data_IF_480907225681
#
_entry.id   IF_480907225681
#
_cell.length_a   1.000
_cell.length_b   1.000
_cell.length_c   1.000
_cell.angle_alpha   90.00
_cell.angle_beta   90.00
_cell.angle_gamma   90.00
#
_symmetry.space_group_name_H-M   'P 1'
#
loop_
_entity.id
_entity.type
_entity.pdbx_description
1 polymer ?
#
# COMPACT_ATOMS: atom_id res chain seq x y z
N UNK A 1 -44.64 4.71 29.77
CA UNK A 1 -44.41 3.52 28.96
C UNK A 1 -43.75 2.71 30.07
N UNK A 2 -44.03 1.38 30.33
CA UNK A 2 -43.74 0.43 31.49
C UNK A 2 -42.44 0.13 31.52
N UNK A 3 -41.96 0.63 32.92
CA UNK A 3 -40.92 -0.23 33.26
C UNK A 3 -40.90 -1.21 34.23
N UNK A 4 -40.26 -2.23 33.77
CA UNK A 4 -40.49 -3.96 33.85
C UNK A 4 -39.44 -4.09 34.80
N UNK A 5 -38.99 -4.20 36.62
CA UNK A 5 -38.25 -3.96 36.80
C UNK A 5 -37.88 -5.86 36.84
N UNK A 6 -36.95 -6.21 36.36
CA UNK A 6 -36.75 -7.50 36.60
C UNK A 6 -35.98 -7.46 37.98
N UNK A 7 -36.91 -8.38 39.09
CA UNK A 7 -36.35 -8.57 39.93
C UNK A 7 -34.97 -10.23 39.63
N UNK A 8 -33.98 -9.63 39.75
CA UNK A 8 -32.87 -10.71 39.67
C UNK A 8 -32.66 -11.00 40.57
N UNK A 9 -33.40 -12.15 41.36
CA UNK A 9 -32.70 -12.83 42.24
C UNK A 9 -31.40 -13.71 42.05
N UNK A 10 -30.43 -12.73 42.52
CA UNK A 10 -28.80 -13.26 43.01
C UNK A 10 -28.91 -14.37 43.25
N UNK A 11 -29.33 -15.83 42.60
CA UNK A 11 -28.46 -17.14 43.17
C UNK A 11 -27.27 -16.54 43.44
N UNK A 12 -26.46 -16.69 44.77
CA UNK A 12 -25.16 -16.89 44.41
C UNK A 12 -24.85 -18.16 44.41
N UNK A 13 -24.13 -18.40 43.72
CA UNK A 13 -23.71 -19.98 43.77
C UNK A 13 -22.93 -20.35 44.71
N UNK A 14 -22.77 -20.93 46.11
CA UNK A 14 -22.16 -21.29 47.21
C UNK A 14 -21.09 -21.54 46.04
N UNK A 15 -19.91 -20.82 46.47
CA UNK A 15 -18.43 -20.77 45.83
C UNK A 15 -17.70 -21.96 46.42
N UNK A 16 -17.77 -23.16 46.41
CA UNK A 16 -16.85 -24.06 46.73
C UNK A 16 -15.83 -24.46 45.84
N UNK A 17 -14.36 -24.11 46.34
CA UNK A 17 -13.43 -24.59 45.61
C UNK A 17 -13.16 -25.87 45.59
N UNK A 18 -13.44 -26.43 44.00
CA UNK A 18 -12.59 -27.78 44.04
C UNK A 18 -11.84 -27.92 43.18
N UNK A 19 -11.00 -29.28 43.73
CA UNK A 19 -9.66 -29.61 43.30
C UNK A 19 -10.02 -30.49 42.09
N UNK A 20 -9.25 -30.59 41.44
CA UNK A 20 -9.08 -31.64 40.21
C UNK A 20 -7.66 -31.73 40.05
N UNK A 21 -7.71 -33.34 39.59
CA UNK A 21 -6.25 -34.32 39.16
C UNK A 21 -7.31 -34.80 37.52
N UNK A 22 -5.93 -34.26 36.80
CA UNK A 22 -6.14 -34.39 35.43
C UNK A 22 -5.49 -36.30 35.80
N UNK A 23 -5.98 -37.10 34.99
CA UNK A 23 -5.48 -38.18 34.33
C UNK A 23 -4.19 -38.38 33.92
N UNK A 24 -3.15 -37.42 33.53
CA UNK A 24 -1.76 -37.41 33.71
C UNK A 24 -1.35 -36.75 34.98
N UNK A 25 -1.70 -36.70 36.00
CA UNK A 25 -1.41 -36.10 37.10
C UNK A 25 -1.25 -34.63 37.51
N UNK A 26 -1.62 -33.89 36.11
CA UNK A 26 -1.58 -32.38 36.88
C UNK A 26 -2.68 -32.15 37.54
N UNK A 27 -2.42 -31.43 38.62
CA UNK A 27 -3.78 -30.72 39.81
C UNK A 27 -3.91 -29.52 39.23
N UNK A 28 -5.17 -29.12 39.94
CA UNK A 28 -5.74 -27.61 39.73
C UNK A 28 -6.23 -27.46 41.38
N UNK A 29 -5.65 -26.97 41.95
CA UNK A 29 -6.16 -26.90 43.55
C UNK A 29 -7.00 -25.54 43.85
N UNK A 30 -8.31 -25.84 44.33
CA UNK A 30 -8.35 -24.71 45.03
C UNK A 30 -8.99 -23.77 43.64
N UNK A 31 -10.02 -24.36 42.89
CA UNK A 31 -10.02 -23.51 41.76
C UNK A 31 -11.89 -23.55 41.75
N UNK A 32 -12.75 -22.32 41.43
CA UNK A 32 -13.73 -22.51 41.29
C UNK A 32 -14.30 -22.62 39.92
N UNK A 33 -14.89 -23.46 39.76
CA UNK A 33 -15.69 -23.98 38.22
C UNK A 33 -16.63 -22.51 37.88
N UNK A 34 -16.54 -21.78 36.99
CA UNK A 34 -17.46 -21.13 36.19
C UNK A 34 -17.69 -21.10 35.32
N UNK A 35 -17.43 -22.22 34.79
CA UNK A 35 -18.53 -22.50 33.58
C UNK A 35 -18.74 -23.93 32.65
N UNK A 36 -19.56 -24.83 32.97
CA UNK A 36 -19.40 -26.00 32.63
C UNK A 36 -19.29 -26.41 30.30
N UNK A 37 -18.43 -26.34 29.86
CA UNK A 37 -18.81 -26.84 28.53
C UNK A 37 -18.92 -27.84 28.18
N UNK A 38 -19.33 -28.50 26.54
CA UNK A 38 -20.04 -29.69 26.11
C UNK A 38 -18.49 -30.77 26.49
N UNK A 39 -17.48 -30.07 25.82
CA UNK A 39 -16.21 -30.69 25.98
C UNK A 39 -15.09 -30.25 27.37
N UNK A 40 -15.54 -29.93 28.43
CA UNK A 40 -14.97 -29.48 29.54
C UNK A 40 -15.77 -28.56 30.51
N UNK A 41 -14.47 -28.34 31.49
CA UNK A 41 -14.89 -27.44 32.75
C UNK A 41 -13.86 -26.23 32.95
N UNK A 42 -14.88 -24.91 32.63
CA UNK A 42 -14.25 -23.87 33.24
C UNK A 42 -13.55 -23.58 34.06
N UNK A 43 -12.52 -23.42 34.76
CA UNK A 43 -12.35 -23.18 36.06
C UNK A 43 -11.58 -21.53 36.37
N UNK A 44 -11.80 -21.12 37.43
CA UNK A 44 -10.84 -20.30 37.72
C UNK A 44 -9.99 -19.80 39.19
N UNK A 45 -8.91 -20.10 39.25
CA UNK A 45 -8.11 -20.02 40.43
C UNK A 45 -6.94 -18.64 40.14
N UNK A 46 -6.07 -18.87 41.37
CA UNK A 46 -4.80 -17.89 41.49
C UNK A 46 -4.55 -17.61 40.05
N UNK A 47 -3.87 -18.23 38.99
CA UNK A 47 -3.45 -18.49 38.11
C UNK A 47 -4.31 -18.03 36.98
N UNK A 48 -5.47 -17.48 36.95
CA UNK A 48 -6.45 -17.34 35.84
C UNK A 48 -7.44 -18.24 35.40
N UNK A 49 -8.03 -17.64 34.15
CA UNK A 49 -8.98 -18.73 33.98
C UNK A 49 -8.17 -19.45 33.70
N UNK A 50 -8.70 -21.28 33.13
CA UNK A 50 -8.38 -22.50 32.76
C UNK A 50 -9.91 -23.69 32.38
N UNK A 51 -9.38 -23.72 31.13
CA UNK A 51 -10.52 -24.83 30.63
C UNK A 51 -9.62 -26.14 31.04
N UNK A 52 -10.55 -27.13 31.33
CA UNK A 52 -9.67 -28.67 31.74
C UNK A 52 -10.66 -29.29 30.64
N UNK A 53 -10.31 -30.32 30.05
CA UNK A 53 -10.99 -30.70 29.12
C UNK A 53 -11.70 -32.23 29.79
N UNK A 54 -12.96 -32.98 29.52
CA UNK A 54 -13.60 -34.17 30.30
C UNK A 54 -12.82 -35.36 30.18
N UNK A 55 -11.72 -35.16 28.65
CA UNK A 55 -10.99 -36.22 28.60
C UNK A 55 -10.40 -36.41 29.08
N UNK A 56 -9.36 -35.85 29.45
CA UNK A 56 -8.13 -35.50 30.84
C UNK A 56 -8.76 -35.89 32.14
N UNK A 57 -10.04 -35.84 32.56
CA UNK A 57 -10.63 -35.90 33.58
C UNK A 57 -10.80 -37.39 34.31
N UNK A 58 -10.73 -38.20 35.38
CA UNK A 58 -10.92 -39.03 35.78
C UNK A 58 -13.27 -39.69 35.64
N UNK A 59 -13.46 -40.69 35.86
CA UNK A 59 -14.66 -41.40 35.12
C UNK A 59 -15.21 -40.07 36.22
N UNK A 60 -15.63 -40.37 36.61
CA UNK A 60 -16.03 -40.18 38.28
C UNK A 60 -16.66 -38.77 38.72
N UNK A 61 -15.56 -37.88 38.00
CA UNK A 61 -15.37 -36.94 37.76
C UNK A 61 -16.26 -36.19 36.32
N UNK A 62 -16.01 -36.77 35.43
CA UNK A 62 -17.06 -36.97 34.04
C UNK A 62 -18.42 -37.26 34.25
N UNK A 63 -18.73 -38.20 34.71
CA UNK A 63 -19.86 -38.17 35.65
C UNK A 63 -20.71 -37.78 36.20
N UNK A 64 -19.99 -36.80 37.54
CA UNK A 64 -20.69 -35.92 37.97
C UNK A 64 -20.91 -34.05 37.21
N UNK A 65 -20.39 -33.67 36.15
CA UNK A 65 -20.55 -32.85 35.60
C UNK A 65 -21.33 -33.37 33.78
N UNK A 66 -21.92 -34.47 33.82
CA UNK A 66 -22.40 -34.96 32.73
C UNK A 66 -22.30 -35.27 31.19
N UNK A 67 -20.70 -35.34 31.68
CA UNK A 67 -19.81 -35.28 29.88
C UNK A 67 -20.64 -36.31 29.35
N UNK A 68 -21.14 -35.77 28.16
CA UNK A 68 -21.35 -36.83 26.87
C UNK A 68 -20.67 -36.78 25.72
N UNK A 69 -19.81 -37.62 25.44
CA UNK A 69 -18.59 -37.85 24.26
C UNK A 69 -19.08 -37.03 23.12
N UNK A 70 -20.18 -37.47 22.61
CA UNK A 70 -21.12 -37.40 21.35
C UNK A 70 -20.94 -35.61 21.58
N UNK A 71 -21.39 -34.85 22.02
CA UNK A 71 -22.12 -33.29 22.15
C UNK A 71 -20.39 -32.79 22.35
N UNK A 72 -19.49 -33.78 22.79
CA UNK A 72 -18.16 -32.67 23.23
C UNK A 72 -17.37 -32.71 21.98
N UNK A 73 -17.82 -33.87 21.40
CA UNK A 73 -17.15 -34.09 19.67
C UNK A 73 -17.96 -32.59 18.66
N UNK A 74 -18.99 -32.96 19.00
CA UNK A 74 -20.25 -31.81 18.01
C UNK A 74 -19.25 -30.49 18.21
N UNK A 75 -19.34 -29.88 19.56
CA UNK A 75 -18.99 -28.72 20.08
C UNK A 75 -17.66 -28.45 19.47
N UNK A 76 -16.53 -29.20 19.68
CA UNK A 76 -14.98 -28.96 19.51
C UNK A 76 -15.08 -29.01 18.31
N UNK A 77 -15.84 -29.64 17.14
CA UNK A 77 -15.56 -29.57 15.77
C UNK A 77 -16.91 -27.99 15.31
N UNK A 78 -17.68 -27.21 15.89
CA UNK A 78 -17.84 -26.20 15.83
C UNK A 78 -17.44 -25.03 16.16
N UNK A 79 -16.21 -25.23 16.72
CA UNK A 79 -15.55 -24.13 17.84
C UNK A 79 -14.41 -24.08 16.80
N UNK A 80 -13.86 -25.23 16.25
CA UNK A 80 -12.83 -25.53 14.93
C UNK A 80 -12.69 -24.72 13.90
N UNK A 81 -14.24 -25.05 13.28
CA UNK A 81 -14.72 -24.55 12.18
C UNK A 81 -15.13 -22.79 12.30
N UNK A 82 -15.60 -22.46 13.58
CA UNK A 82 -15.50 -21.32 13.53
C UNK A 82 -14.02 -20.43 13.80
N UNK A 83 -13.17 -21.15 14.38
CA UNK A 83 -11.78 -20.86 14.12
C UNK A 83 -10.98 -20.56 13.07
N UNK A 84 -11.34 -21.25 11.82
CA UNK A 84 -10.85 -21.58 10.73
C UNK A 84 -11.71 -20.94 9.95
N UNK A 85 -12.67 -20.50 10.00
CA UNK A 85 -13.63 -19.02 9.27
C UNK A 85 -12.79 -17.95 9.65
N UNK A 86 -12.70 -17.28 10.88
CA UNK A 86 -12.38 -16.34 11.13
C UNK A 86 -10.85 -16.08 10.74
N UNK A 87 -9.65 -17.22 10.74
CA UNK A 87 -8.67 -17.12 10.38
C UNK A 87 -8.63 -16.79 8.23
N UNK A 88 -9.18 -18.05 8.45
CA UNK A 88 -9.58 -17.78 6.41
C UNK A 88 -10.27 -15.70 6.10
N UNK A 89 -10.97 -15.58 7.16
CA UNK A 89 -11.40 -14.15 6.52
C UNK A 89 -10.21 -12.82 6.74
N UNK A 90 -9.69 -13.45 7.83
CA UNK A 90 -8.42 -12.12 8.34
C UNK A 90 -7.56 -12.82 7.48
N UNK A 91 -6.91 -13.44 6.86
CA UNK A 91 -6.15 -13.65 5.59
C UNK A 91 -6.70 -13.57 4.49
N UNK A 92 -8.13 -13.64 4.13
CA UNK A 92 -8.39 -13.09 2.55
C UNK A 92 -8.09 -11.22 2.64
N UNK A 93 -8.43 -10.55 4.05
CA UNK A 93 -8.02 -8.95 4.53
C UNK A 93 -6.76 -8.51 4.35
N UNK A 94 -6.30 -9.81 4.64
CA UNK A 94 -4.53 -9.31 4.64
C UNK A 94 -4.11 -9.55 3.08
N UNK A 95 -4.77 -10.49 2.57
CA UNK A 95 -4.14 -10.57 0.71
C UNK A 95 -4.84 -9.40 0.26
N UNK A 96 -6.38 -8.83 0.31
CA UNK A 96 -6.88 -8.23 -0.09
C UNK A 96 -6.28 -6.35 0.01
N UNK A 97 -5.60 -6.11 1.24
CA UNK A 97 -4.61 -4.86 1.79
C UNK A 97 -3.42 -5.14 1.13
N UNK A 98 -2.58 -6.07 1.12
CA UNK A 98 -1.27 -6.30 0.27
C UNK A 98 -1.73 -6.12 -1.17
N UNK A 99 -2.71 -6.53 -1.98
CA UNK A 99 -2.84 -5.95 -3.33
C UNK A 99 -3.28 -4.90 -3.79
N UNK A 100 -4.32 -4.14 -2.65
CA UNK A 100 -4.52 -2.63 -2.80
C UNK A 100 -3.40 -1.90 -2.60
N UNK A 101 -2.65 -2.15 -1.64
CA UNK A 101 -0.88 -1.71 -1.39
C UNK A 101 -0.51 -1.57 -2.48
N UNK A 102 -0.23 -3.07 -3.33
CA UNK A 102 0.60 -3.15 -4.44
C UNK A 102 0.16 -2.55 -5.89
N UNK A 103 -1.09 -2.27 -5.52
CA UNK A 103 -1.89 -1.76 -6.74
C UNK A 103 -1.72 -0.14 -6.96
N UNK A 104 -1.49 0.49 -5.88
CA UNK A 104 -1.55 1.67 -4.99
C UNK A 104 -0.39 2.05 -5.66
N UNK A 105 0.80 1.63 -5.05
CA UNK A 105 2.72 1.73 -5.39
C UNK A 105 2.59 1.25 -7.01
N UNK A 106 1.89 0.67 -7.34
CA UNK A 106 2.20 0.54 -8.94
C UNK A 106 1.32 1.85 -9.67
N UNK A 107 0.16 2.40 -9.10
CA UNK A 107 -0.47 3.18 -9.96
C UNK A 107 0.81 4.59 -9.71
N UNK A 108 1.12 4.70 -8.16
CA UNK A 108 1.71 5.91 -8.11
C UNK A 108 3.45 5.96 -8.71
N UNK A 109 3.77 4.61 -8.64
CA UNK A 109 5.27 4.31 -9.42
C UNK A 109 4.82 4.96 -11.26
N UNK A 110 3.75 4.55 -11.66
CA UNK A 110 3.28 4.90 -13.15
C UNK A 110 3.27 6.14 -13.15
N UNK A 111 2.35 7.03 -12.39
CA UNK A 111 2.84 8.50 -12.08
C UNK A 111 3.53 9.67 -11.99
N UNK A 112 4.78 8.84 -11.16
CA UNK A 112 6.02 9.50 -10.74
C UNK A 112 6.60 9.31 -12.19
N UNK A 113 6.87 8.38 -13.13
CA UNK A 113 7.41 8.36 -14.01
C UNK A 113 7.01 8.52 -15.39
N UNK A 114 5.48 8.91 -15.21
CA UNK A 114 4.83 9.96 -16.28
C UNK A 114 5.17 11.33 -15.56
N UNK A 115 5.19 11.69 -14.95
CA UNK A 115 5.39 13.19 -14.40
C UNK A 115 6.94 13.82 -14.69
N UNK A 116 7.94 12.75 -14.63
CA UNK A 116 9.42 12.27 -14.75
C UNK A 116 9.49 12.72 -16.62
N UNK A 117 8.67 11.80 -17.05
CA UNK A 117 8.44 11.91 -18.69
C UNK A 117 8.27 13.18 -18.98
N UNK A 118 7.05 14.09 -18.58
CA UNK A 118 6.91 15.44 -19.20
C UNK A 118 7.45 16.34 -18.62
N UNK A 119 8.42 16.08 -17.02
CA UNK A 119 9.68 16.71 -17.01
C UNK A 119 10.69 17.17 -18.03
N UNK A 120 11.32 15.66 -18.43
CA UNK A 120 12.17 15.64 -19.17
C UNK A 120 11.53 16.32 -20.46
N UNK A 121 10.86 16.06 -21.34
CA UNK A 121 10.16 17.07 -22.02
C UNK A 121 9.89 18.06 -22.03
N UNK A 122 9.58 18.90 -21.17
CA UNK A 122 9.80 20.26 -20.83
C UNK A 122 11.03 20.75 -20.30
N UNK A 123 11.68 20.47 -19.93
CA UNK A 123 13.11 20.49 -20.30
C UNK A 123 13.96 20.41 -21.78
N UNK A 124 13.56 19.50 -22.44
CA UNK A 124 14.22 19.35 -23.98
C UNK A 124 13.79 20.19 -25.12
N UNK A 125 12.54 20.65 -24.66
CA UNK A 125 11.95 21.29 -25.44
C UNK A 125 12.42 23.27 -25.17
N UNK A 126 12.83 23.11 -23.59
CA UNK A 126 13.15 24.27 -23.44
C UNK A 126 14.69 24.47 -23.87
N UNK A 127 15.29 23.31 -24.06
CA UNK A 127 16.83 23.59 -24.47
C UNK A 127 16.80 23.44 -26.03
N UNK A 128 15.94 23.11 -26.75
CA UNK A 128 15.33 23.62 -28.29
C UNK A 128 15.23 24.64 -28.23
N UNK A 129 14.55 25.35 -27.82
CA UNK A 129 13.73 27.07 -28.12
C UNK A 129 15.29 27.83 -27.68
N UNK A 130 16.06 27.62 -26.71
CA UNK A 130 16.81 28.18 -26.60
C UNK A 130 18.40 28.35 -27.57
N UNK A 131 18.47 27.30 -27.88
CA UNK A 131 19.29 26.97 -29.10
C UNK A 131 18.41 27.48 -30.18
N UNK A 132 17.76 27.51 -31.31
CA UNK A 132 16.64 28.08 -31.32
C UNK A 132 16.66 29.75 -31.80
N UNK A 133 16.25 30.56 -30.43
CA UNK A 133 16.73 31.76 -30.19
C UNK A 133 18.05 32.07 -30.82
N UNK A 134 19.30 31.18 -29.76
CA UNK A 134 20.65 31.34 -30.47
C UNK A 134 21.38 31.63 -31.74
N UNK A 135 20.46 30.32 -32.36
CA UNK A 135 21.11 30.25 -33.91
C UNK A 135 20.42 31.60 -34.67
N UNK A 136 19.00 31.59 -34.79
CA UNK A 136 18.45 32.71 -35.07
C UNK A 136 19.42 34.25 -35.17
N UNK A 137 19.65 34.53 -33.83
CA UNK A 137 20.96 35.54 -33.45
C UNK A 137 22.00 35.71 -34.31
N UNK A 138 22.93 34.39 -34.25
CA UNK A 138 23.74 34.01 -35.16
C UNK A 138 23.71 33.93 -36.85
N UNK A 139 22.29 33.59 -37.22
CA UNK A 139 21.91 33.71 -38.23
C UNK A 139 21.70 35.06 -38.58
N UNK A 140 21.50 35.95 -37.77
CA UNK A 140 20.76 37.44 -37.66
C UNK A 140 22.48 38.22 -38.34
N UNK A 141 23.71 38.30 -37.03
CA UNK A 141 24.64 38.60 -37.11
C UNK A 141 25.15 37.87 -38.66
N UNK A 142 25.39 37.04 -39.10
CA UNK A 142 26.16 36.33 -40.03
C UNK A 142 25.69 37.31 -41.60
N UNK A 143 24.42 37.81 -41.53
CA UNK A 143 23.50 38.27 -41.98
C UNK A 143 23.34 39.78 -42.55
N UNK A 144 23.88 40.36 -41.42
CA UNK A 144 25.02 41.60 -41.56
C UNK A 144 26.05 41.96 -42.83
N UNK A 145 26.24 43.40 -42.94
CA UNK A 145 27.35 43.65 -43.76
C UNK A 145 28.80 43.33 -42.78
N UNK A 146 29.93 42.98 -43.28
CA UNK A 146 31.46 43.45 -42.49
C UNK A 146 31.50 45.36 -42.47
N UNK A 147 32.74 45.65 -41.69
CA UNK A 147 32.76 46.72 -41.99
C UNK A 147 32.87 47.59 -42.61
N UNK A 148 32.24 48.78 -42.26
CA UNK A 148 32.21 49.42 -43.62
C UNK A 148 33.98 50.15 -43.74
N UNK A 149 34.21 50.33 -45.14
CA UNK A 149 35.31 51.62 -45.32
C UNK A 149 35.09 52.63 -46.44
N UNK A 150 35.63 53.38 -46.75
CA UNK A 150 35.56 53.97 -47.76
C UNK A 150 36.84 54.28 -49.43
N UNK A 151 35.27 54.11 -50.56
CA UNK A 151 36.51 54.03 -51.47
C UNK A 151 35.83 55.90 -52.26
N UNK A 152 37.09 56.54 -52.26
CA UNK A 152 36.54 57.72 -52.85
C UNK A 152 35.29 58.70 -51.84
N UNK A 153 34.86 59.19 -52.92
CA UNK A 153 33.17 59.25 -52.27
C UNK A 153 31.80 58.16 -52.02
N UNK A 154 32.39 56.81 -52.15
CA UNK A 154 31.70 56.26 -51.80
C UNK A 154 31.62 54.70 -50.54
N UNK A 155 31.02 54.80 -49.70
CA UNK A 155 30.54 53.96 -48.42
C UNK A 155 31.03 52.13 -49.15
N UNK A 156 31.73 51.68 -48.55
CA UNK A 156 31.96 50.18 -49.33
C UNK A 156 32.20 48.91 -47.70
N UNK A 157 31.61 47.59 -47.78
CA UNK A 157 31.41 46.76 -46.91
C UNK A 157 32.22 45.44 -46.91
N UNK A 158 33.42 45.30 -46.11
CA UNK A 158 34.15 44.09 -45.93
C UNK A 158 32.85 42.97 -46.36
N UNK A 159 33.45 41.78 -46.76
CA UNK A 159 32.66 40.43 -46.92
C UNK A 159 32.84 40.35 -45.14
N UNK A 160 31.29 39.82 -44.65
CA UNK A 160 30.87 39.34 -43.19
C UNK A 160 32.05 37.71 -43.39
N UNK A 161 32.79 37.41 -42.37
CA UNK A 161 33.74 36.38 -42.24
C UNK A 161 32.63 35.38 -42.08
N UNK A 162 31.46 35.80 -41.04
CA UNK A 162 30.45 34.77 -40.88
C UNK A 162 29.16 34.22 -41.82
N UNK A 163 29.60 35.40 -43.04
CA UNK A 163 28.36 34.95 -44.07
C UNK A 163 28.81 33.29 -44.70
N UNK A 164 29.70 32.67 -44.98
CA UNK A 164 30.05 31.54 -45.18
C UNK A 164 29.30 30.46 -44.86
N UNK A 165 29.42 30.25 -43.12
CA UNK A 165 28.57 29.65 -42.35
C UNK A 165 27.57 29.63 -42.69
N UNK A 166 26.27 30.72 -42.98
CA UNK A 166 25.19 30.45 -43.12
C UNK A 166 24.27 29.28 -43.48
N UNK A 167 24.97 28.94 -44.53
CA UNK A 167 23.88 27.11 -45.16
C UNK A 167 24.10 26.62 -43.77
N UNK A 168 24.86 26.20 -43.03
CA UNK A 168 25.28 25.46 -42.28
C UNK A 168 24.22 25.78 -41.43
N UNK A 169 24.32 27.30 -40.51
CA UNK A 169 23.37 27.64 -39.15
C UNK A 169 22.11 27.46 -39.67
N UNK A 170 21.56 27.55 -41.35
CA UNK A 170 20.62 27.51 -41.61
C UNK A 170 19.90 25.86 -41.60
N UNK A 171 20.61 24.92 -41.99
CA UNK A 171 20.75 23.79 -41.86
C UNK A 171 20.37 22.95 -40.17
N UNK A 172 20.68 23.64 -39.63
CA UNK A 172 20.73 23.25 -38.29
C UNK A 172 19.67 23.84 -37.68
N UNK A 173 19.02 24.98 -37.94
CA UNK A 173 17.89 25.87 -37.61
C UNK A 173 16.91 25.03 -37.71
N UNK A 174 17.05 24.76 -39.00
CA UNK A 174 15.84 23.67 -39.42
C UNK A 174 15.53 22.34 -38.63
N UNK A 175 16.77 21.46 -38.56
CA UNK A 175 16.86 20.27 -37.44
C UNK A 175 16.29 20.80 -35.77
N UNK A 176 16.60 21.56 -35.23
CA UNK A 176 16.37 21.83 -34.29
C UNK A 176 14.71 22.46 -34.20
N UNK A 177 14.25 23.23 -35.39
CA UNK A 177 12.51 23.21 -35.53
C UNK A 177 12.05 21.81 -35.26
N UNK A 178 12.92 21.14 -36.40
CA UNK A 178 11.95 19.95 -36.30
C UNK A 178 11.70 18.91 -35.00
N UNK A 179 12.86 19.13 -34.40
CA UNK A 179 13.15 18.38 -33.54
C UNK A 179 12.00 18.87 -32.06
N UNK A 180 11.99 20.20 -31.99
CA UNK A 180 10.98 21.04 -31.26
C UNK A 180 10.22 20.27 -31.09
N UNK A 181 9.11 20.67 -32.70
CA UNK A 181 7.96 20.17 -32.99
C UNK A 181 8.03 18.65 -32.57
N UNK A 182 8.90 17.39 -32.79
CA UNK A 182 8.21 16.28 -32.55
C UNK A 182 8.30 16.17 -30.64
N UNK A 183 9.29 16.96 -29.78
CA UNK A 183 8.92 17.09 -28.59
C UNK A 183 7.67 17.62 -28.00
N UNK A 184 7.21 18.94 -29.06
CA UNK A 184 5.91 19.08 -28.77
C UNK A 184 4.95 18.58 -28.64
N UNK A 185 4.83 17.47 -29.34
CA UNK A 185 3.93 16.56 -29.70
C UNK A 185 3.71 15.65 -28.48
N UNK A 186 5.23 15.05 -28.48
CA UNK A 186 5.40 14.32 -27.47
C UNK A 186 4.72 14.51 -26.22
N UNK A 187 5.15 15.94 -25.68
CA UNK A 187 4.32 16.61 -24.69
C UNK A 187 3.24 17.01 -24.64
N UNK A 188 2.47 16.90 -25.56
CA UNK A 188 1.03 17.23 -25.92
C UNK A 188 1.08 15.31 -25.44
N UNK A 189 0.69 14.77 -26.41
CA UNK A 189 0.40 13.43 -25.57
C UNK A 189 0.85 13.06 -24.26
N UNK A 190 1.82 13.27 -23.55
CA UNK A 190 1.85 12.72 -22.21
C UNK A 190 0.86 13.54 -21.03
N UNK A 191 0.31 14.70 -21.73
CA UNK A 191 -0.36 15.30 -20.88
C UNK A 191 -1.75 14.62 -21.02
N UNK A 192 -2.48 14.09 -21.69
CA UNK A 192 -3.42 13.75 -22.09
C UNK A 192 -3.95 12.69 -20.85
#
# INVERSE_FOLDING_TARGET
>A
MKILLFLTVCCIPIALADDFKTNAGKEYKNVTVSRVEPDGVIVTGKSGISKIYFTELPKDVQQRFGYDPQKATDYSAQQSAGLDQVRKEQEAVLRQKAEASQKANQVRAQQESRQNEIRTLQDRYAALQREEDALLQQIGEAKQPGPAYRVGKKLQHHPNRQKSQLPLLQSHLSDVRSEKKHVRKQLEKAQR
#
